data_IF_303258878894
#
_entry.id   IF_303258878894
#
_cell.length_a   1.000
_cell.length_b   1.000
_cell.length_c   1.000
_cell.angle_alpha   90.00
_cell.angle_beta   90.00
_cell.angle_gamma   90.00
#
_symmetry.space_group_name_H-M   'P 1'
#
loop_
_entity.id
_entity.type
_entity.pdbx_description
1 polymer ?
#
# COMPACT_ATOMS: atom_id res chain seq x y z
N UNK A 1 -9.52 8.82 -7.76
CA UNK A 1 -8.37 8.34 -8.13
C UNK A 1 -9.27 6.91 -7.89
N UNK A 2 -8.82 5.53 -8.36
CA UNK A 2 -9.34 4.01 -8.09
C UNK A 2 -8.49 3.39 -7.18
N UNK A 3 -8.43 2.77 -6.71
CA UNK A 3 -8.02 1.32 -5.32
C UNK A 3 -8.46 0.05 -6.70
N UNK A 4 -7.44 -0.63 -6.67
CA UNK A 4 -7.73 -2.23 -7.02
C UNK A 4 -9.39 -2.61 -6.94
N UNK A 5 -9.70 -2.77 -6.01
CA UNK A 5 -11.21 -2.98 -5.49
C UNK A 5 -12.16 -2.00 -5.37
N UNK A 6 -11.95 -0.88 -5.18
CA UNK A 6 -12.67 0.21 -5.49
C UNK A 6 -12.51 1.41 -6.33
N UNK A 7 -13.72 2.04 -7.02
CA UNK A 7 -13.68 3.22 -8.14
C UNK A 7 -13.42 4.07 -7.49
N UNK A 8 -13.77 4.60 -5.93
CA UNK A 8 -13.53 6.19 -5.31
C UNK A 8 -11.85 5.66 -4.28
N UNK A 9 -11.22 6.27 -4.54
CA UNK A 9 -10.30 5.86 -3.40
C UNK A 9 -9.98 6.21 -2.32
N UNK A 10 -9.53 5.27 -1.14
CA UNK A 10 -9.47 5.83 0.26
C UNK A 10 -8.01 6.48 0.30
N UNK A 11 -7.97 6.84 1.19
CA UNK A 11 -6.79 7.65 1.71
C UNK A 11 -5.70 6.53 1.66
N UNK A 12 -5.62 5.93 2.49
CA UNK A 12 -4.57 4.16 2.95
C UNK A 12 -4.42 3.81 1.08
N UNK A 13 -4.66 3.16 0.17
CA UNK A 13 -4.33 2.89 -0.91
C UNK A 13 -3.85 4.05 -1.84
N UNK A 14 -4.37 5.12 -2.00
CA UNK A 14 -4.14 6.22 -2.45
C UNK A 14 -3.07 6.98 -1.90
N UNK A 15 -2.66 6.85 -0.37
CA UNK A 15 -1.15 6.97 0.18
C UNK A 15 -0.32 5.82 -0.52
N UNK A 16 -0.53 4.24 -0.38
CA UNK A 16 0.40 3.22 -0.84
C UNK A 16 0.47 3.69 -2.52
N UNK A 17 -0.09 3.81 -3.19
CA UNK A 17 0.26 3.90 -4.59
C UNK A 17 0.93 5.39 -4.74
N UNK A 18 0.78 6.63 -4.07
CA UNK A 18 1.78 8.15 -4.28
C UNK A 18 3.08 7.79 -3.67
N UNK A 19 2.97 6.79 -2.57
CA UNK A 19 4.45 6.60 -1.77
C UNK A 19 5.18 5.17 -2.19
N UNK A 20 4.53 4.44 -2.39
CA UNK A 20 5.28 3.07 -2.84
C UNK A 20 4.95 2.59 -4.21
N UNK A 21 4.17 3.90 -5.31
CA UNK A 21 4.27 3.43 -6.60
C UNK A 21 3.54 1.99 -6.94
N UNK A 22 2.79 1.63 -6.15
CA UNK A 22 1.83 0.17 -6.28
C UNK A 22 0.65 0.65 -5.72
N UNK A 23 -0.80 -0.11 -6.37
CA UNK A 23 -1.91 0.05 -6.03
C UNK A 23 -2.21 -0.60 -4.86
N UNK A 24 -2.81 -0.68 -4.16
CA UNK A 24 -3.09 -1.43 -3.16
C UNK A 24 -5.16 -1.57 -3.12
N UNK A 25 -5.56 -2.26 -1.85
CA UNK A 25 -6.97 -2.18 -1.88
C UNK A 25 -7.17 -1.92 -1.13
N UNK A 26 -8.72 -1.08 -1.13
CA UNK A 26 -9.33 -0.16 -0.33
C UNK A 26 -9.64 -0.42 1.80
N UNK A 27 -9.06 0.90 2.28
CA UNK A 27 -8.94 0.59 3.53
C UNK A 27 -7.46 -0.02 3.67
N UNK A 28 -6.61 -0.46 2.78
CA UNK A 28 -5.37 -1.14 3.31
C UNK A 28 -4.13 0.03 3.32
N UNK A 29 -2.79 -0.16 4.03
CA UNK A 29 -1.56 0.72 3.47
C UNK A 29 -0.47 -0.05 3.13
N UNK A 30 0.59 0.60 2.67
CA UNK A 30 1.87 0.04 2.98
C UNK A 30 1.79 -1.72 1.88
N UNK A 31 0.19 -1.82 1.76
CA UNK A 31 0.14 -3.56 0.91
C UNK A 31 -0.19 -3.63 -0.53
N UNK A 32 0.61 -4.56 -1.13
CA UNK A 32 -0.16 -4.61 -2.29
C UNK A 32 -1.74 -5.23 -2.99
N UNK A 33 -1.97 -5.08 -3.71
CA UNK A 33 -3.31 -5.89 -4.03
C UNK A 33 -3.57 -7.34 -3.07
N UNK A 34 -2.75 -7.75 -2.77
CA UNK A 34 -2.97 -9.16 -1.81
C UNK A 34 -3.45 -8.95 -0.37
N UNK A 35 -2.97 -7.96 -0.33
CA UNK A 35 -3.40 -7.44 1.57
C UNK A 35 -4.46 -7.11 1.34
N UNK A 36 -5.65 -8.19 2.69
CA UNK A 36 -7.12 -7.98 2.70
C UNK A 36 -7.48 -7.05 4.03
N UNK A 37 -8.36 -6.17 3.42
CA UNK A 37 -8.84 -5.99 4.82
C UNK A 37 -9.34 -6.13 5.92
N UNK A 38 -8.88 -5.94 7.62
CA UNK A 38 -9.40 -6.65 8.77
C UNK A 38 -8.65 -8.19 8.31
N UNK A 39 -7.81 -8.43 7.98
CA UNK A 39 -7.36 -9.99 7.84
C UNK A 39 -5.82 -9.87 7.81
N UNK A 40 -4.95 -9.66 9.31
CA UNK A 40 -3.83 -9.68 9.64
C UNK A 40 -2.98 -10.39 9.11
N UNK A 41 -3.43 -11.72 8.55
CA UNK A 41 -2.40 -12.69 7.79
C UNK A 41 -2.25 -12.35 6.51
N UNK A 42 -2.90 -11.82 5.74
CA UNK A 42 -2.77 -11.06 4.82
C UNK A 42 -1.31 -10.30 4.27
N UNK A 43 -0.74 -9.69 5.28
CA UNK A 43 0.21 -8.70 5.72
C UNK A 43 1.07 -9.47 5.21
N UNK A 44 1.58 -10.26 5.60
CA UNK A 44 2.81 -11.12 5.66
C UNK A 44 3.49 -11.16 4.66
N UNK A 45 2.83 -11.27 3.30
CA UNK A 45 3.34 -11.82 1.84
C UNK A 45 3.01 -10.71 0.90
N UNK A 46 2.50 -9.25 1.82
CA UNK A 46 1.94 -8.22 0.45
C UNK A 46 2.42 -6.98 0.81
N UNK A 47 3.69 -6.87 1.86
CA UNK A 47 4.48 -5.59 2.12
C UNK A 47 5.07 -4.96 1.34
N UNK A 48 4.80 -3.96 1.01
CA UNK A 48 5.64 -2.91 -0.18
C UNK A 48 6.01 -1.82 0.63
N UNK A 49 7.63 -1.86 0.16
CA UNK A 49 8.41 -0.77 0.42
C UNK A 49 8.34 0.72 -0.12
N UNK A 50 8.02 1.35 0.72
CA UNK A 50 7.52 3.30 0.55
C UNK A 50 9.12 3.98 0.14
N UNK A 51 8.66 5.09 -0.71
CA UNK A 51 9.87 5.96 -0.79
C UNK A 51 10.88 6.33 0.36
N UNK A 52 10.30 6.41 1.60
CA UNK A 52 10.54 6.80 2.86
C UNK A 52 11.59 5.68 3.34
N UNK A 53 11.49 4.30 2.85
CA UNK A 53 12.41 3.21 3.29
C UNK A 53 13.59 3.20 2.18
N UNK A 54 13.26 3.53 0.82
CA UNK A 54 14.54 3.79 0.03
C UNK A 54 15.26 4.89 0.78
N UNK A 55 14.65 5.84 0.79
CA UNK A 55 15.93 7.15 1.23
C UNK A 55 16.39 6.70 2.87
N UNK A 56 15.94 6.20 3.76
CA UNK A 56 16.63 5.98 4.98
C UNK A 56 17.36 4.63 4.56
N UNK A 57 17.30 3.43 3.84
CA UNK A 57 18.15 2.40 3.63
C UNK A 57 19.54 3.44 2.84
N UNK A 58 19.43 4.38 2.33
CA UNK A 58 20.36 4.84 1.35
C UNK A 58 21.30 5.78 2.38
N UNK A 59 20.73 5.92 3.25
CA UNK A 59 21.44 7.13 4.33
C UNK A 59 21.05 8.33 4.92
N UNK A 60 20.01 8.65 4.13
CA UNK A 60 19.02 9.95 4.56
C UNK A 60 18.29 9.66 5.75
#
# INVERSE_FOLDING_TARGET
TYNTDSQVGDSGACATALLCGVKGRFETVGLDDRGVYNRCESSFESKVFSLADWAQTDGE
#
